data_IF_520893777243
#
_entry.id   IF_520893777243
#
_cell.length_a   1.000
_cell.length_b   1.000
_cell.length_c   1.000
_cell.angle_alpha   90.00
_cell.angle_beta   90.00
_cell.angle_gamma   90.00
#
_symmetry.space_group_name_H-M   'P 1'
#
loop_
_entity.id
_entity.type
_entity.pdbx_description
1 polymer ?
#
# COMPACT_ATOMS: atom_id res chain seq x y z
N UNK A 1 5.54 -15.24 -16.58
CA UNK A 1 5.89 -13.35 -16.70
C UNK A 1 5.03 -13.07 -16.13
N UNK A 2 5.12 -12.06 -14.77
CA UNK A 2 4.77 -11.55 -13.86
C UNK A 2 4.07 -10.71 -14.64
N UNK A 3 2.63 -10.36 -14.17
CA UNK A 3 1.65 -9.27 -15.36
C UNK A 3 1.64 -8.07 -14.42
N UNK A 4 2.48 -7.38 -15.35
CA UNK A 4 2.43 -5.78 -14.93
C UNK A 4 1.36 -4.93 -15.15
N UNK A 5 0.66 -4.92 -13.94
CA UNK A 5 -0.32 -3.88 -14.30
C UNK A 5 -0.24 -2.27 -14.20
N UNK A 6 0.61 -1.82 -13.38
CA UNK A 6 1.51 -0.89 -13.28
C UNK A 6 2.81 -0.99 -13.67
N UNK A 7 3.04 0.64 -14.94
CA UNK A 7 4.43 0.35 -15.07
C UNK A 7 4.75 2.22 -14.89
N UNK A 8 5.84 2.38 -14.02
CA UNK A 8 6.28 3.77 -14.45
C UNK A 8 7.65 4.36 -15.01
N UNK A 9 8.01 5.04 -16.23
CA UNK A 9 9.18 4.84 -16.65
C UNK A 9 9.57 6.63 -16.42
N UNK A 10 10.92 6.89 -15.26
CA UNK A 10 11.19 7.77 -15.67
C UNK A 10 10.55 9.42 -15.53
N UNK A 11 9.37 8.93 -14.20
CA UNK A 11 8.28 10.16 -14.07
C UNK A 11 8.88 11.27 -13.49
N UNK A 12 8.55 12.40 -13.83
CA UNK A 12 8.55 13.55 -13.07
C UNK A 12 7.54 14.48 -13.26
N UNK A 13 6.96 15.11 -12.16
CA UNK A 13 6.53 16.29 -11.92
C UNK A 13 6.85 17.23 -11.11
N UNK A 14 7.09 18.34 -11.82
CA UNK A 14 7.19 19.78 -11.80
C UNK A 14 6.02 20.83 -11.53
N UNK A 15 6.01 21.34 -10.40
CA UNK A 15 4.72 22.48 -10.32
C UNK A 15 5.22 23.88 -10.70
N UNK A 16 4.82 24.63 -11.63
CA UNK A 16 5.58 25.78 -11.70
C UNK A 16 5.13 26.33 -12.93
N UNK A 17 4.94 27.70 -13.51
CA UNK A 17 4.83 28.29 -14.52
C UNK A 17 5.95 27.66 -15.82
N UNK A 18 7.52 27.66 -15.44
CA UNK A 18 8.04 27.45 -16.40
C UNK A 18 8.77 25.71 -16.41
N UNK A 19 8.16 25.18 -16.05
CA UNK A 19 8.29 23.85 -15.51
C UNK A 19 8.67 22.95 -15.88
N UNK A 20 8.19 23.02 -17.58
CA UNK A 20 8.66 22.18 -18.67
C UNK A 20 9.26 22.67 -19.25
N UNK A 21 9.18 23.85 -19.74
CA UNK A 21 10.65 24.70 -19.95
C UNK A 21 12.06 24.26 -19.65
N UNK A 22 12.07 24.60 -18.53
CA UNK A 22 12.92 24.51 -17.61
C UNK A 22 14.03 23.08 -17.43
N UNK A 23 12.55 22.07 -17.22
CA UNK A 23 12.73 20.61 -17.71
C UNK A 23 13.79 20.09 -18.75
N UNK A 24 13.47 20.76 -20.36
CA UNK A 24 13.77 20.78 -21.53
C UNK A 24 15.18 20.99 -21.54
N UNK A 25 15.58 22.05 -21.03
CA UNK A 25 16.58 22.92 -21.11
C UNK A 25 18.01 22.01 -19.98
N UNK A 26 17.18 21.70 -19.48
CA UNK A 26 18.26 20.63 -18.33
C UNK A 26 18.23 19.01 -19.25
N UNK A 27 17.67 18.95 -19.86
CA UNK A 27 17.73 17.47 -20.48
C UNK A 27 17.50 16.10 -19.30
N UNK A 28 16.74 16.61 -18.35
CA UNK A 28 15.75 15.71 -17.41
C UNK A 28 16.67 15.39 -16.42
N UNK A 29 17.95 16.37 -16.41
CA UNK A 29 19.09 16.17 -14.99
C UNK A 29 18.31 17.07 -13.89
N UNK A 30 17.31 17.15 -13.19
CA UNK A 30 16.46 18.29 -12.25
C UNK A 30 17.70 17.83 -10.33
N UNK A 31 18.06 19.13 -10.88
CA UNK A 31 18.24 19.64 -9.27
C UNK A 31 16.81 20.47 -8.62
N UNK A 32 16.19 19.78 -7.66
CA UNK A 32 15.58 20.55 -6.54
C UNK A 32 15.80 21.79 -6.43
N UNK A 33 17.11 22.36 -5.73
CA UNK A 33 17.20 23.88 -5.54
C UNK A 33 17.16 24.69 -6.46
N UNK A 34 17.92 24.29 -7.70
CA UNK A 34 17.60 25.31 -9.07
C UNK A 34 16.29 25.71 -9.68
N UNK A 35 15.44 24.34 -9.43
CA UNK A 35 13.78 24.61 -9.56
C UNK A 35 13.52 25.51 -9.03
N UNK A 36 13.36 24.93 -7.44
CA UNK A 36 12.84 26.19 -6.30
C UNK A 36 12.86 27.93 -6.29
N UNK A 37 14.58 28.19 -6.58
CA UNK A 37 15.58 29.29 -6.83
C UNK A 37 14.79 29.96 -8.11
N UNK A 38 14.16 29.04 -9.13
CA UNK A 38 13.32 29.61 -10.60
C UNK A 38 11.53 29.66 -9.89
N UNK A 39 11.25 29.23 -8.42
CA UNK A 39 9.75 29.32 -8.38
C UNK A 39 9.44 28.35 -8.73
N UNK A 40 10.00 26.75 -9.10
CA UNK A 40 9.63 25.74 -9.28
C UNK A 40 9.19 24.79 -8.31
N UNK A 41 8.45 23.92 -8.34
CA UNK A 41 8.82 22.60 -6.80
C UNK A 41 8.60 21.14 -7.62
N UNK A 42 10.05 21.00 -7.76
CA UNK A 42 9.58 19.43 -7.71
C UNK A 42 9.02 18.66 -7.02
N UNK A 43 7.66 17.74 -7.49
CA UNK A 43 7.02 16.87 -6.37
C UNK A 43 7.63 15.46 -6.73
N UNK A 44 8.05 15.10 -7.74
CA UNK A 44 8.08 14.00 -8.28
C UNK A 44 9.64 13.99 -9.36
N UNK A 45 11.02 13.22 -8.76
CA UNK A 45 11.70 13.21 -9.44
C UNK A 45 12.65 11.73 -10.13
N UNK A 46 12.71 11.36 -11.64
CA UNK A 46 12.72 10.12 -11.85
C UNK A 46 12.57 8.86 -11.11
N UNK A 47 10.88 9.00 -11.17
CA UNK A 47 9.94 8.02 -10.40
C UNK A 47 10.15 6.49 -11.47
N UNK A 48 10.82 5.43 -11.30
CA UNK A 48 10.90 3.82 -12.32
C UNK A 48 10.67 2.82 -11.22
N UNK A 49 9.38 2.74 -11.63
CA UNK A 49 9.20 1.34 -11.10
C UNK A 49 7.88 0.50 -11.36
N UNK A 50 7.45 -1.05 -11.05
CA UNK A 50 6.42 -1.58 -11.53
C UNK A 50 5.58 -2.24 -10.29
N UNK A 51 4.28 -2.54 -10.57
CA UNK A 51 3.54 -3.19 -9.63
C UNK A 51 2.84 -4.07 -10.58
N UNK A 52 2.81 -5.62 -9.98
CA UNK A 52 2.23 -6.57 -10.33
C UNK A 52 0.52 -6.66 -9.54
N UNK A 53 0.49 -7.57 -10.74
CA UNK A 53 -1.52 -7.98 -10.51
C UNK A 53 -1.31 -8.37 -9.10
N UNK A 54 -2.28 -8.31 -8.45
CA UNK A 54 -2.44 -8.44 -6.60
C UNK A 54 -1.74 -8.03 -5.95
N UNK A 55 -0.89 -6.90 -6.30
CA UNK A 55 0.65 -6.64 -5.38
C UNK A 55 -0.29 -5.36 -4.89
N UNK A 56 0.53 -4.98 -3.15
CA UNK A 56 0.14 -3.96 -2.32
C UNK A 56 1.59 -3.33 -2.67
N UNK A 57 1.47 -2.21 -3.18
CA UNK A 57 3.19 -1.39 -3.55
C UNK A 57 2.25 -0.03 -2.41
N UNK A 58 2.89 -0.11 -1.08
CA UNK A 58 3.08 0.36 -0.32
C UNK A 58 4.07 2.23 -0.54
N UNK A 59 3.81 3.46 -0.97
CA UNK A 59 4.28 4.44 -0.83
C UNK A 59 4.47 5.20 0.03
N UNK A 60 5.83 5.84 0.65
CA UNK A 60 6.08 6.16 2.22
C UNK A 60 7.11 7.38 1.94
N UNK A 61 7.23 8.11 3.01
CA UNK A 61 8.17 8.92 3.37
C UNK A 61 7.26 10.38 3.87
N UNK A 62 8.15 11.01 4.54
CA UNK A 62 7.97 12.28 5.90
C UNK A 62 6.73 13.26 4.80
N UNK A 63 6.18 13.78 5.21
CA UNK A 63 5.12 14.65 4.81
C UNK A 63 6.06 15.76 3.69
N UNK A 64 5.32 16.07 2.45
CA UNK A 64 6.43 16.84 1.53
C UNK A 64 7.38 16.07 0.57
N UNK A 65 7.21 14.72 0.83
CA UNK A 65 8.05 14.31 -0.01
C UNK A 65 7.71 13.56 -1.82
N UNK A 66 6.32 13.78 -2.14
CA UNK A 66 5.88 13.89 -3.10
C UNK A 66 4.84 12.46 -3.12
N UNK A 67 5.16 11.60 -2.24
CA UNK A 67 4.26 10.79 -2.25
C UNK A 67 2.86 10.72 -2.91
N UNK A 68 1.68 11.62 -2.52
CA UNK A 68 0.58 11.83 -3.16
C UNK A 68 0.39 12.60 -4.60
N UNK A 69 1.50 13.12 -4.65
CA UNK A 69 1.91 13.73 -6.03
C UNK A 69 2.12 12.40 -7.00
N UNK A 70 3.29 11.69 -6.58
CA UNK A 70 3.23 11.00 -7.36
C UNK A 70 2.20 9.76 -7.62
N UNK A 71 0.95 9.14 -6.35
CA UNK A 71 -0.46 8.87 -7.02
C UNK A 71 -1.28 9.35 -7.98
N UNK A 72 -1.15 10.89 -7.43
CA UNK A 72 -1.91 11.22 -8.54
C UNK A 72 -1.67 11.37 -10.16
N UNK A 73 -0.05 11.52 -10.40
CA UNK A 73 0.34 11.46 -11.13
C UNK A 73 -0.10 10.09 -12.11
N UNK A 74 -0.03 8.52 -11.51
CA UNK A 74 -0.50 7.58 -11.98
C UNK A 74 -1.84 7.20 -12.07
N UNK A 75 -2.43 7.99 -11.18
CA UNK A 75 -4.35 7.96 -11.66
C UNK A 75 -4.03 9.04 -12.40
N UNK A 76 -3.34 9.57 -12.88
CA UNK A 76 -3.71 11.08 -14.00
C UNK A 76 -4.91 12.30 -13.25
N UNK A 77 -4.93 11.93 -12.16
CA UNK A 77 -5.17 13.72 -11.42
C UNK A 77 -4.56 14.58 -12.32
N UNK A 78 -3.29 14.54 -11.71
CA UNK A 78 -2.10 15.56 -11.99
C UNK A 78 -1.63 14.94 -13.03
N UNK A 79 -1.51 15.72 -14.21
CA UNK A 79 -0.21 15.43 -15.49
C UNK A 79 0.79 15.39 -15.26
N UNK A 80 1.78 14.78 -15.75
CA UNK A 80 2.91 14.36 -15.19
C UNK A 80 3.76 15.68 -16.12
N UNK A 81 5.17 15.87 -15.66
CA UNK A 81 5.77 16.70 -16.70
C UNK A 81 6.44 15.89 -17.51
N UNK A 82 6.75 14.80 -16.96
CA UNK A 82 7.56 14.10 -17.94
C UNK A 82 7.49 12.39 -17.86
N UNK A 83 8.17 11.83 -18.49
CA UNK A 83 8.14 10.11 -18.37
C UNK A 83 7.04 9.35 -18.89
N UNK A 84 6.59 7.82 -18.82
CA UNK A 84 5.87 7.43 -19.18
C UNK A 84 5.35 6.49 -17.91
N UNK A 85 3.78 6.45 -17.94
CA UNK A 85 3.07 5.83 -17.00
C UNK A 85 2.06 4.65 -17.92
N UNK A 86 2.19 3.05 -17.60
CA UNK A 86 1.18 2.49 -18.32
C UNK A 86 0.42 1.68 -17.03
N UNK A 87 -1.00 1.49 -17.56
CA UNK A 87 -1.85 0.78 -17.30
C UNK A 87 -2.18 -0.32 -17.78
N UNK A 88 -1.62 -1.59 -17.64
CA UNK A 88 -2.01 -2.51 -18.01
C UNK A 88 -1.21 -2.47 -19.80
N UNK A 89 -0.33 -2.36 -19.40
CA UNK A 89 0.34 -2.00 -20.73
C UNK A 89 -0.34 -0.87 -21.47
N UNK A 90 -1.52 0.05 -21.28
CA UNK A 90 -1.75 1.21 -22.34
C UNK A 90 -1.21 2.33 -21.67
N UNK A 91 -0.19 3.22 -22.58
CA UNK A 91 -0.06 4.34 -22.11
C UNK A 91 -0.58 5.11 -21.82
N UNK A 92 -1.00 5.64 -20.37
CA UNK A 92 -1.90 6.70 -19.80
C UNK A 92 -1.43 7.67 -20.45
N UNK A 93 -0.60 8.56 -20.44
CA UNK A 93 -0.23 9.84 -20.50
C UNK A 93 -0.50 10.12 -21.94
N UNK A 94 -0.87 9.09 -23.25
CA UNK A 94 -1.37 8.88 -24.42
C UNK A 94 -2.68 9.38 -24.62
N UNK A 95 -3.60 8.40 -23.35
CA UNK A 95 -4.74 8.98 -24.02
C UNK A 95 -5.69 10.06 -24.04
N UNK A 96 -6.86 10.12 -24.59
CA UNK A 96 -7.69 10.94 -25.11
C UNK A 96 -8.89 11.01 -23.53
N UNK A 97 -9.85 12.31 -23.58
CA UNK A 97 -10.03 12.52 -22.74
C UNK A 97 -11.00 11.44 -22.41
N UNK A 98 -11.65 10.90 -23.64
CA UNK A 98 -12.69 9.67 -23.19
C UNK A 98 -12.18 8.88 -22.97
N UNK A 99 -10.96 8.13 -23.58
CA UNK A 99 -10.34 6.73 -22.91
C UNK A 99 -10.12 6.89 -21.50
N UNK A 100 -9.36 8.32 -21.06
CA UNK A 100 -8.92 8.57 -19.90
C UNK A 100 -10.54 7.95 -18.72
N UNK A 101 -11.37 8.80 -18.80
CA UNK A 101 -12.63 8.54 -18.11
C UNK A 101 -12.99 7.02 -18.28
N UNK A 102 -12.89 6.28 -19.30
CA UNK A 102 -13.54 5.13 -19.31
C UNK A 102 -12.35 4.26 -18.25
N UNK A 103 -10.99 4.64 -19.14
CA UNK A 103 -10.16 3.82 -17.71
C UNK A 103 -10.36 4.14 -16.08
N UNK A 104 -10.73 5.42 -15.93
CA UNK A 104 -11.37 5.49 -14.51
C UNK A 104 -12.36 4.64 -14.28
N UNK A 105 -13.01 4.65 -14.90
CA UNK A 105 -14.61 4.37 -14.39
C UNK A 105 -14.49 2.82 -14.38
N UNK A 106 -13.48 2.06 -15.46
CA UNK A 106 -13.69 0.58 -15.30
C UNK A 106 -12.64 -0.33 -14.33
N UNK A 107 -11.59 0.79 -14.36
CA UNK A 107 -10.17 0.21 -13.73
C UNK A 107 -9.71 0.38 -12.03
N UNK A 108 -10.31 1.87 -12.04
CA UNK A 108 -9.26 2.39 -11.18
C UNK A 108 -10.82 2.69 -10.21
N UNK A 109 -10.25 2.32 -8.61
CA UNK A 109 -11.16 2.87 -7.21
C UNK A 109 -10.02 3.99 -6.76
N UNK A 110 -10.55 4.67 -6.04
CA UNK A 110 -9.36 5.72 -5.41
C UNK A 110 -10.74 5.99 -4.07
N UNK A 111 -9.10 5.91 -2.86
CA UNK A 111 -10.19 6.40 -1.76
C UNK A 111 -8.94 7.99 -0.94
N UNK A 112 -9.42 8.67 -0.46
CA UNK A 112 -8.81 10.19 -0.55
C UNK A 112 -8.94 10.38 1.24
N UNK A 113 -7.52 11.37 1.53
CA UNK A 113 -7.66 11.44 2.79
C UNK A 113 -8.72 12.17 3.91
N UNK A 114 -9.33 13.10 2.96
CA UNK A 114 -10.39 13.42 3.60
C UNK A 114 -11.81 13.01 3.45
N UNK A 115 -11.93 11.93 3.43
CA UNK A 115 -12.86 10.91 2.63
C UNK A 115 -13.66 11.02 1.62
N UNK A 116 -13.65 12.24 0.74
CA UNK A 116 -14.20 12.88 -0.15
C UNK A 116 -15.40 12.71 0.07
N UNK A 117 -16.91 12.71 0.87
CA UNK A 117 -18.12 12.17 0.81
C UNK A 117 -18.33 13.81 0.32
N UNK A 118 -19.85 13.10 -0.76
CA UNK A 118 -20.93 14.21 -0.83
C UNK A 118 -21.57 14.41 0.46
N UNK A 119 -21.28 15.51 1.22
CA UNK A 119 -22.35 16.09 2.57
C UNK A 119 -23.43 16.25 2.42
N UNK A 120 -24.45 16.33 1.49
CA UNK A 120 -25.97 16.21 1.00
C UNK A 120 -26.49 14.76 0.49
N UNK A 121 -25.48 13.55 0.47
CA UNK A 121 -26.05 12.57 0.35
C UNK A 121 -25.72 11.62 1.52
N UNK A 122 -27.04 10.52 1.60
CA UNK A 122 -26.88 9.34 2.83
C UNK A 122 -25.85 8.46 2.22
N UNK A 123 -25.40 7.98 3.46
CA UNK A 123 -24.38 6.62 3.08
C UNK A 123 -24.23 5.78 1.77
N UNK A 124 -25.91 5.09 1.57
CA UNK A 124 -26.46 4.54 0.46
C UNK A 124 -25.70 5.26 -1.32
N UNK A 125 -26.59 6.90 -1.31
CA UNK A 125 -26.78 7.51 -2.44
C UNK A 125 -24.89 7.96 -2.60
N UNK A 126 -24.00 8.08 -1.15
CA UNK A 126 -22.53 7.96 -1.58
C UNK A 126 -22.28 6.91 -2.40
N UNK A 127 -22.21 5.85 -1.99
CA UNK A 127 -21.96 4.37 -2.26
C UNK A 127 -22.39 4.10 -3.64
N UNK A 128 -23.73 4.16 -4.58
CA UNK A 128 -24.16 4.38 -5.14
C UNK A 128 -24.11 5.19 -6.30
N UNK A 129 -23.17 6.25 -6.02
CA UNK A 129 -23.20 7.26 -6.92
C UNK A 129 -22.52 7.27 -8.02
N UNK A 130 -20.83 6.74 -7.94
CA UNK A 130 -20.22 6.09 -9.30
C UNK A 130 -20.81 5.23 -9.54
N UNK A 131 -21.48 3.84 -9.67
CA UNK A 131 -22.51 3.35 -9.95
C UNK A 131 -23.63 4.05 -11.06
N UNK A 132 -23.81 5.13 -10.76
CA UNK A 132 -24.88 5.82 -11.53
C UNK A 132 -24.13 6.70 -12.71
N UNK A 133 -22.69 7.20 -12.36
CA UNK A 133 -22.00 7.97 -12.93
C UNK A 133 -21.73 6.68 -14.25
N UNK A 134 -21.30 5.65 -13.75
CA UNK A 134 -20.97 4.68 -14.96
C UNK A 134 -22.34 4.08 -15.76
N UNK A 135 -23.26 4.78 -15.83
CA UNK A 135 -24.34 4.43 -16.29
C UNK A 135 -25.74 3.47 -16.10
N UNK A 136 -25.66 2.71 -14.79
CA UNK A 136 -26.04 1.51 -14.30
C UNK A 136 -27.26 2.14 -13.69
N UNK A 137 -28.75 1.40 -13.92
CA UNK A 137 -29.79 1.26 -13.23
C UNK A 137 -30.02 2.36 -11.61
N UNK A 138 -30.79 2.95 -11.60
CA UNK A 138 -30.69 3.27 -9.99
C UNK A 138 -31.42 2.23 -9.58
N UNK A 139 -31.86 1.26 -9.56
CA UNK A 139 -32.44 0.17 -8.75
C UNK A 139 -31.11 -0.77 -8.58
N UNK A 140 -30.32 -0.91 -9.59
CA UNK A 140 -29.54 -1.92 -9.69
C UNK A 140 -28.03 -1.43 -8.98
N UNK A 141 -27.83 0.09 -9.26
CA UNK A 141 -26.99 0.55 -8.32
C UNK A 141 -27.82 0.78 -6.70
N UNK A 142 -28.80 0.94 -6.58
CA UNK A 142 -28.89 0.37 -5.24
C UNK A 142 -28.50 -0.69 -4.19
N UNK A 143 -29.16 -1.97 -5.29
CA UNK A 143 -29.26 -2.68 -4.47
C UNK A 143 -27.66 -3.29 -4.40
N UNK A 144 -26.64 -2.60 -5.65
CA UNK A 144 -25.17 -3.11 -4.99
C UNK A 144 -24.59 -2.18 -4.29
N UNK A 145 -25.26 -1.20 -3.90
CA UNK A 145 -24.82 -0.52 -2.89
C UNK A 145 -25.03 -1.00 -1.49
N UNK A 146 -26.35 -1.40 -1.26
CA UNK A 146 -26.84 -2.22 -0.21
C UNK A 146 -25.47 -3.47 0.37
N UNK A 147 -24.66 -3.94 -0.69
CA UNK A 147 -24.08 -5.18 -1.14
C UNK A 147 -22.78 -4.55 -0.30
N UNK A 148 -22.59 -3.64 -0.49
CA UNK A 148 -21.25 -2.66 -0.19
C UNK A 148 -21.15 -2.25 0.76
N UNK A 149 -22.33 -1.72 1.55
CA UNK A 149 -22.64 -1.19 3.06
C UNK A 149 -22.48 -2.53 4.00
N UNK A 150 -23.29 -3.82 3.47
CA UNK A 150 -22.82 -5.09 4.37
C UNK A 150 -21.06 -5.31 4.50
N UNK A 151 -20.83 -5.36 3.16
CA UNK A 151 -19.43 -5.87 3.14
C UNK A 151 -18.49 -4.74 4.20
N UNK A 152 -18.94 -3.68 4.50
CA UNK A 152 -17.88 -2.58 5.06
C UNK A 152 -18.25 -2.70 6.57
N UNK A 153 -19.74 -3.41 7.16
CA UNK A 153 -19.92 -3.48 8.31
C UNK A 153 -20.80 -2.14 8.77
N UNK A 154 -21.57 -1.84 7.84
CA UNK A 154 -22.54 -0.44 8.10
C UNK A 154 -23.95 -0.49 8.47
N UNK A 155 -24.38 -1.77 7.81
CA UNK A 155 -26.07 -2.57 8.06
C UNK A 155 -26.80 -1.21 8.76
N UNK A 156 -27.90 -0.84 8.93
CA UNK A 156 -28.55 0.18 9.90
C UNK A 156 -28.14 1.92 9.01
N UNK A 157 -27.01 2.04 8.85
CA UNK A 157 -26.48 3.02 8.50
C UNK A 157 -27.31 3.72 7.20
N UNK A 158 -27.73 3.26 6.37
CA UNK A 158 -28.39 3.34 4.90
C UNK A 158 -28.50 4.62 4.73
N UNK A 159 -28.91 5.48 5.37
CA UNK A 159 -29.57 6.66 5.34
C UNK A 159 -29.45 8.18 6.10
N UNK A 160 -28.05 7.46 7.16
CA UNK A 160 -27.07 8.46 7.79
C UNK A 160 -26.52 8.97 6.97
N UNK A 161 -26.35 10.89 7.06
CA UNK A 161 -25.32 11.74 6.31
C UNK A 161 -23.95 11.77 6.98
N UNK A 162 -22.87 11.97 5.97
CA UNK A 162 -21.96 11.99 6.52
C UNK A 162 -21.26 12.55 8.08
N UNK A 163 -21.94 13.67 8.39
CA UNK A 163 -22.04 14.57 9.57
C UNK A 163 -22.58 13.77 11.01
N UNK A 164 -22.95 12.43 10.62
CA UNK A 164 -23.93 11.74 11.61
C UNK A 164 -23.04 10.51 11.77
N UNK A 165 -21.93 10.30 11.23
CA UNK A 165 -20.74 9.19 11.48
C UNK A 165 -19.35 9.48 12.06
N UNK A 166 -19.06 8.69 12.66
CA UNK A 166 -17.67 8.38 13.10
C UNK A 166 -16.35 8.86 11.85
N UNK A 167 -15.56 9.24 12.02
CA UNK A 167 -14.21 9.12 11.50
C UNK A 167 -13.78 8.13 10.87
N UNK A 168 -14.04 6.79 11.49
CA UNK A 168 -13.77 5.41 11.27
C UNK A 168 -15.39 5.01 9.99
N UNK A 169 -16.24 4.96 10.22
CA UNK A 169 -17.47 5.08 9.45
C UNK A 169 -17.78 6.00 8.07
N UNK A 170 -17.31 7.35 8.05
CA UNK A 170 -16.99 7.88 6.84
C UNK A 170 -16.05 7.23 5.85
N UNK A 171 -14.91 6.54 6.81
CA UNK A 171 -13.73 5.88 6.09
C UNK A 171 -14.16 4.53 5.64
N UNK A 172 -14.99 3.47 5.87
CA UNK A 172 -16.06 2.64 5.08
C UNK A 172 -16.65 3.41 4.23
N UNK A 173 -17.42 4.26 4.29
CA UNK A 173 -17.93 4.92 3.41
C UNK A 173 -17.33 4.90 2.14
N UNK A 174 -16.32 5.83 2.47
CA UNK A 174 -15.17 5.96 1.54
C UNK A 174 -14.86 5.06 0.70
N UNK A 175 -14.50 3.59 1.15
CA UNK A 175 -13.85 1.94 0.99
C UNK A 175 -15.11 1.69 0.12
N UNK A 176 -16.38 1.98 1.01
CA UNK A 176 -17.52 0.80 0.55
C UNK A 176 -17.50 1.57 -1.14
N UNK A 177 -18.10 3.07 -1.18
CA UNK A 177 -18.02 3.93 -2.68
C UNK A 177 -16.56 3.53 -3.68
N UNK A 178 -15.72 3.13 -3.34
CA UNK A 178 -14.20 3.02 -4.16
C UNK A 178 -14.39 1.57 -4.63
N UNK A 179 -15.39 0.41 -3.93
CA UNK A 179 -14.93 -0.46 -4.22
C UNK A 179 -16.51 -1.13 -4.90
N UNK A 180 -17.29 0.33 -4.92
CA UNK A 180 -18.82 -0.19 -5.28
C UNK A 180 -18.48 -0.86 -6.74
N UNK A 181 -17.77 -0.14 -7.94
CA UNK A 181 -17.07 -0.10 -9.03
C UNK A 181 -16.64 -1.35 -9.33
N UNK A 182 -16.19 -2.10 -8.64
CA UNK A 182 -15.00 -3.04 -8.66
C UNK A 182 -13.98 -3.20 -9.63
N UNK A 183 -13.29 -1.94 -9.46
CA UNK A 183 -11.80 -1.44 -9.57
C UNK A 183 -10.49 -2.73 -10.07
N UNK A 184 -9.75 -2.99 -10.66
CA UNK A 184 -8.79 -3.54 -10.50
C UNK A 184 -7.66 -3.19 -9.99
N UNK A 185 -7.53 -1.71 -9.88
CA UNK A 185 -6.17 -1.15 -9.62
C UNK A 185 -6.95 -0.27 -8.16
N UNK A 186 -6.44 -0.06 -7.12
CA UNK A 186 -7.50 0.61 -5.67
C UNK A 186 -5.86 1.52 -5.31
N UNK A 187 -6.23 2.69 -5.63
CA UNK A 187 -5.51 3.80 -4.97
C UNK A 187 -6.02 4.31 -3.72
N UNK A 188 -5.02 4.86 -2.49
CA UNK A 188 -5.35 5.36 -1.28
C UNK A 188 -4.48 5.86 -0.80
N UNK A 189 -4.53 7.39 -0.55
CA UNK A 189 -3.92 8.82 -0.59
C UNK A 189 -4.32 9.00 1.32
N UNK A 190 -3.50 8.09 2.22
CA UNK A 190 -3.77 8.27 3.51
C UNK A 190 -4.96 8.10 4.39
N UNK A 191 -5.17 6.47 3.53
CA UNK A 191 -6.97 6.19 3.96
C UNK A 191 -6.49 6.27 5.48
N UNK A 192 -5.57 6.18 6.42
CA UNK A 192 -6.37 6.34 7.75
C UNK A 192 -5.60 7.60 8.46
N UNK A 193 -5.23 8.35 8.08
CA UNK A 193 -4.72 9.43 8.37
C UNK A 193 -5.33 10.28 9.57
N UNK A 194 -6.73 10.54 9.16
CA UNK A 194 -7.72 11.16 9.85
C UNK A 194 -8.54 10.20 11.21
N UNK A 195 -7.80 8.82 11.40
CA UNK A 195 -8.29 8.36 12.37
C UNK A 195 -7.72 8.27 13.70
N UNK A 196 -8.13 7.84 14.95
CA UNK A 196 -7.72 7.93 16.36
C UNK A 196 -6.90 6.24 16.15
N UNK A 197 -6.00 6.21 17.04
CA UNK A 197 -4.96 4.80 16.58
C UNK A 197 -6.07 3.64 16.82
N UNK A 198 -6.78 4.06 18.02
CA UNK A 198 -7.54 2.11 18.33
C UNK A 198 -8.19 2.16 16.95
N UNK A 199 -9.24 3.10 15.92
CA UNK A 199 -10.02 3.00 15.06
C UNK A 199 -9.16 2.49 13.76
N UNK A 200 -8.03 2.81 13.84
CA UNK A 200 -6.92 2.50 12.75
C UNK A 200 -6.54 1.31 12.43
N UNK A 201 -6.30 0.70 13.59
CA UNK A 201 -5.86 -0.91 14.11
C UNK A 201 -6.75 -1.53 13.48
N UNK A 202 -8.19 -1.57 13.77
CA UNK A 202 -9.21 -2.33 13.56
C UNK A 202 -9.82 -1.33 11.75
N UNK A 203 -9.22 -0.11 11.29
CA UNK A 203 -9.79 -0.36 10.25
C UNK A 203 -8.19 -0.94 9.23
N UNK A 204 -7.03 -1.91 9.65
CA UNK A 204 -6.60 -1.90 8.98
C UNK A 204 -6.77 -3.48 9.34
N UNK A 205 -6.81 -4.02 9.88
CA UNK A 205 -7.73 -5.55 10.49
C UNK A 205 -8.76 -5.68 9.49
N UNK A 206 -9.50 -4.87 9.21
CA UNK A 206 -10.51 -4.44 8.17
C UNK A 206 -10.14 -4.84 6.77
N UNK A 207 -9.21 -4.07 6.51
CA UNK A 207 -8.63 -3.71 5.02
C UNK A 207 -7.98 -5.05 4.57
N UNK A 208 -7.39 -5.62 5.66
CA UNK A 208 -6.32 -6.25 5.10
C UNK A 208 -7.06 -7.65 4.89
N UNK A 209 -8.57 -8.02 5.82
CA UNK A 209 -9.34 -8.92 5.43
C UNK A 209 -10.07 -8.78 3.85
N UNK A 210 -10.83 -7.42 3.39
CA UNK A 210 -10.93 -7.07 2.43
C UNK A 210 -10.23 -7.36 1.13
N UNK A 211 -9.04 -7.14 1.62
CA UNK A 211 -8.06 -7.68 0.35
C UNK A 211 -7.29 -9.00 0.00
N UNK A 212 -7.44 -9.67 1.25
CA UNK A 212 -7.33 -11.27 1.48
C UNK A 212 -8.47 -12.16 0.10
N UNK A 213 -9.76 -11.10 0.68
CA UNK A 213 -10.97 -11.59 -0.36
C UNK A 213 -10.95 -11.12 -1.72
N UNK A 214 -10.24 -9.80 -1.93
CA UNK A 214 -10.36 -8.57 -3.18
C UNK A 214 -9.42 -9.20 -4.16
N UNK A 215 -8.00 -9.85 -3.62
CA UNK A 215 -6.86 -9.56 -4.38
C UNK A 215 -7.03 -9.19 -5.21
N UNK A 216 -6.75 -7.19 -5.21
CA UNK A 216 -6.98 -6.20 -6.19
C UNK A 216 -5.32 -5.54 -5.82
N UNK A 217 -5.05 -5.53 -6.96
CA UNK A 217 -3.47 -4.74 -6.66
C UNK A 217 -3.83 -2.98 -6.59
N UNK A 218 -2.90 -2.68 -5.44
CA UNK A 218 -2.87 -1.60 -4.27
C UNK A 218 -1.32 -0.64 -4.69
N UNK A 219 -2.05 0.53 -4.77
CA UNK A 219 -1.27 1.49 -4.43
C UNK A 219 -1.25 2.18 -3.04
N UNK A 220 -0.91 2.24 -2.06
CA UNK A 220 -1.25 2.85 -0.78
C UNK A 220 -0.10 3.93 -0.46
N UNK A 221 -0.28 5.17 0.20
CA UNK A 221 0.08 5.90 0.36
C UNK A 221 -0.11 6.13 2.55
N UNK A 222 0.92 6.35 2.92
CA UNK A 222 1.25 6.52 3.61
C UNK A 222 2.70 7.34 4.95
N UNK A 223 2.36 8.20 5.75
CA UNK A 223 3.97 8.22 6.27
C UNK A 223 3.93 7.64 7.80
N UNK A 224 3.07 6.43 7.90
CA UNK A 224 3.63 5.53 9.11
C UNK A 224 3.82 4.60 7.91
N UNK A 225 5.20 4.23 9.37
CA UNK A 225 6.09 2.89 8.85
C UNK A 225 5.76 1.71 9.26
N UNK A 226 4.78 1.24 10.23
CA UNK A 226 4.76 0.70 11.33
C UNK A 226 3.01 0.04 10.53
N UNK A 227 2.52 0.98 9.32
CA UNK A 227 1.42 0.46 8.84
C UNK A 227 1.59 -0.20 7.36
N UNK A 228 2.97 0.72 6.80
CA UNK A 228 3.83 0.44 5.56
C UNK A 228 4.33 -1.11 5.93
N UNK A 229 5.01 -1.73 7.01
CA UNK A 229 5.16 -2.91 7.35
C UNK A 229 4.04 -3.87 7.42
N UNK A 230 2.99 -3.22 7.67
CA UNK A 230 1.76 -4.17 8.11
C UNK A 230 1.35 -4.62 6.76
N UNK A 231 1.15 -3.75 6.07
CA UNK A 231 0.36 -3.92 4.78
C UNK A 231 0.90 -4.55 3.43
N UNK A 232 2.59 -4.00 3.79
CA UNK A 232 2.84 -3.91 1.92
C UNK A 232 3.62 -5.16 1.67
N UNK A 233 3.26 -5.86 0.41
CA UNK A 233 4.39 -6.56 -0.13
C UNK A 233 5.73 -6.36 -0.34
N UNK A 234 5.39 -4.95 -1.21
CA UNK A 234 7.08 -3.77 -1.24
C UNK A 234 6.71 -2.49 -1.30
N UNK A 235 7.72 -1.83 -0.40
CA UNK A 235 7.73 -0.66 0.11
C UNK A 235 8.82 0.05 -0.47
N UNK A 236 8.42 1.47 -1.15
CA UNK A 236 8.75 2.46 -1.46
C UNK A 236 8.90 3.57 -0.90
N UNK A 237 10.42 3.90 -0.27
CA UNK A 237 10.75 5.11 0.39
C UNK A 237 10.80 6.23 -0.46
N UNK A 238 10.01 7.25 -0.45
CA UNK A 238 10.38 8.54 -0.76
C UNK A 238 11.13 9.28 0.18
N UNK A 239 11.86 10.26 -0.49
CA UNK A 239 12.20 11.84 -0.43
C UNK A 239 12.92 12.71 -1.10
N UNK A 240 12.46 13.84 -1.00
CA UNK A 240 12.51 15.33 -1.96
C UNK A 240 12.26 14.28 -3.68
N UNK A 241 11.03 13.96 -3.53
CA UNK A 241 10.60 13.48 -4.79
C UNK A 241 11.21 12.62 -5.42
N UNK A 242 12.24 11.53 -4.74
CA UNK A 242 12.87 10.49 -5.48
C UNK A 242 12.37 9.54 -4.52
N UNK A 243 12.31 8.00 -5.04
CA UNK A 243 12.42 6.51 -4.84
C UNK A 243 13.72 6.30 -4.06
N UNK A 244 14.06 6.51 -2.36
CA UNK A 244 15.21 6.34 -1.97
C UNK A 244 15.42 4.76 -2.44
N UNK A 245 14.34 4.22 -1.91
CA UNK A 245 14.63 2.30 -1.75
C UNK A 245 13.50 1.98 -2.81
N UNK A 246 13.28 0.91 -2.77
CA UNK A 246 11.86 -0.12 -3.05
C UNK A 246 12.30 -1.53 -3.25
N UNK A 247 11.68 -2.35 -2.11
CA UNK A 247 12.04 -3.37 -1.92
C UNK A 247 10.69 -4.05 -1.05
N UNK A 248 11.11 -5.22 -0.54
CA UNK A 248 10.55 -6.02 0.57
C UNK A 248 10.24 -5.42 2.41
N UNK A 249 9.24 -5.68 2.94
CA UNK A 249 9.53 -4.85 3.96
C UNK A 249 10.70 -5.76 4.85
N UNK A 250 10.91 -6.53 4.61
CA UNK A 250 12.13 -7.24 5.50
C UNK A 250 13.63 -6.80 5.20
N UNK A 251 13.87 -6.87 3.78
CA UNK A 251 14.70 -5.83 3.00
C UNK A 251 15.42 -4.18 3.10
N UNK A 252 13.60 -3.93 3.65
CA UNK A 252 14.11 -2.04 3.69
C UNK A 252 14.63 -2.60 5.40
N UNK A 253 14.03 -3.14 6.26
CA UNK A 253 14.44 -3.32 7.32
C UNK A 253 16.36 -3.42 7.69
N UNK A 254 16.51 -5.08 6.85
CA UNK A 254 17.67 -5.61 7.02
C UNK A 254 18.87 -5.13 6.48
N UNK A 255 18.51 -4.27 5.75
CA UNK A 255 19.80 -3.92 4.35
C UNK A 255 18.88 -2.53 3.87
N UNK A 256 19.04 -1.36 4.61
CA UNK A 256 18.35 0.30 4.35
C UNK A 256 19.86 1.02 3.00
N UNK A 257 19.11 1.25 2.34
CA UNK A 257 19.77 1.59 1.10
C UNK A 257 20.61 2.94 1.59
N UNK A 258 20.15 3.78 2.58
CA UNK A 258 20.34 5.34 2.57
C UNK A 258 20.39 5.68 4.11
N UNK A 259 21.31 6.63 4.58
CA UNK A 259 21.10 7.05 5.94
C UNK A 259 20.05 7.77 6.21
N UNK A 260 19.32 7.93 5.14
CA UNK A 260 17.59 8.43 4.93
C UNK A 260 16.81 6.99 5.58
N UNK A 261 16.69 6.33 4.85
CA UNK A 261 15.74 5.03 5.03
C UNK A 261 16.02 4.23 6.37
N UNK A 262 17.43 4.66 6.76
CA UNK A 262 18.16 3.82 8.31
C UNK A 262 17.61 4.33 9.06
N UNK A 263 17.25 5.69 8.96
CA UNK A 263 16.20 6.41 10.38
C UNK A 263 15.07 5.68 10.28
N UNK A 264 14.05 4.87 9.72
CA UNK A 264 12.80 4.68 9.94
C UNK A 264 13.03 3.32 10.14
N UNK A 265 14.01 2.41 10.02
CA UNK A 265 14.26 1.15 10.72
C UNK A 265 14.94 0.94 11.89
N UNK A 266 15.93 2.24 12.22
CA UNK A 266 16.34 2.04 13.58
C UNK A 266 15.77 1.18 14.63
N UNK A 267 14.46 1.58 14.82
CA UNK A 267 13.78 1.29 15.88
C UNK A 267 12.75 -0.41 15.99
N UNK A 268 12.45 -0.43 14.51
CA UNK A 268 12.03 -1.46 14.46
C UNK A 268 12.61 -3.07 14.53
N UNK A 269 11.65 -3.66 15.53
CA UNK A 269 11.88 -5.09 16.11
C UNK A 269 12.15 -5.73 15.14
N UNK A 270 13.01 -6.47 14.55
CA UNK A 270 13.46 -7.67 13.37
C UNK A 270 12.40 -8.99 13.18
N UNK A 271 11.37 -9.03 14.47
CA UNK A 271 10.61 -9.91 14.20
C UNK A 271 9.45 -9.68 14.11
N UNK A 272 9.07 -8.23 13.82
CA UNK A 272 8.27 -7.72 13.34
C UNK A 272 8.32 -7.66 11.38
N UNK A 273 9.43 -7.89 10.95
CA UNK A 273 9.21 -8.28 9.60
C UNK A 273 9.81 -9.86 8.91
N UNK A 274 10.51 -10.24 9.85
CA UNK A 274 11.20 -11.35 9.31
C UNK A 274 10.25 -12.73 9.85
N UNK A 275 10.20 -13.25 8.37
CA UNK A 275 9.33 -14.81 8.24
C UNK A 275 10.37 -15.83 8.78
N UNK A 276 9.41 -16.63 8.87
CA UNK A 276 9.55 -18.29 9.88
C UNK A 276 10.69 -18.30 8.64
N UNK A 277 10.91 -18.43 7.51
CA UNK A 277 11.95 -19.08 6.60
C UNK A 277 13.43 -18.40 6.53
N UNK A 278 13.43 -16.76 7.06
CA UNK A 278 14.79 -16.73 7.27
C UNK A 278 15.37 -16.83 8.09
N UNK A 279 14.73 -17.88 9.09
CA UNK A 279 15.39 -18.70 10.27
C UNK A 279 15.22 -19.69 10.26
N UNK A 280 14.37 -20.27 9.43
CA UNK A 280 14.45 -22.01 9.47
C UNK A 280 16.10 -22.44 8.95
N UNK A 281 15.63 -23.69 9.55
CA UNK A 281 17.02 -24.80 9.16
C UNK A 281 16.76 -26.00 8.30
N UNK A 282 17.48 -26.60 7.33
CA UNK A 282 16.82 -27.64 6.33
C UNK A 282 16.67 -28.44 8.03
N UNK A 283 15.77 -29.46 6.95
CA UNK A 283 15.10 -30.87 8.23
C UNK A 283 16.78 -31.72 8.13
N UNK A 284 16.93 -31.89 9.33
CA UNK A 284 17.87 -32.76 9.74
C UNK A 284 17.40 -34.49 10.11
N UNK A 285 17.48 -35.16 9.73
CA UNK A 285 17.53 -36.34 10.38
C UNK A 285 17.07 -36.88 11.64
N UNK A 286 16.78 -35.99 12.67
CA UNK A 286 16.54 -35.95 13.99
C UNK A 286 14.54 -35.99 14.17
N UNK A 287 14.20 -36.91 14.19
CA UNK A 287 12.68 -37.16 14.20
C UNK A 287 12.07 -36.25 15.09
N UNK A 288 12.83 -35.95 16.52
CA UNK A 288 11.98 -35.48 17.35
C UNK A 288 11.71 -34.00 17.70
N UNK A 289 10.12 -33.75 16.98
CA UNK A 289 9.81 -32.77 16.74
C UNK A 289 8.97 -32.23 17.71
N UNK A 290 8.27 -31.11 17.96
CA UNK A 290 7.37 -30.91 18.58
C UNK A 290 5.98 -30.84 17.51
N UNK A 291 4.65 -31.35 17.93
CA UNK A 291 3.30 -31.55 17.48
C UNK A 291 3.26 -30.16 16.87
N UNK A 292 3.63 -28.72 17.40
CA UNK A 292 3.67 -27.30 16.71
C UNK A 292 3.74 -27.59 15.22
N UNK A 293 3.09 -26.79 14.15
CA UNK A 293 3.78 -26.66 12.22
C UNK A 293 3.20 -25.23 12.16
N UNK A 294 4.11 -24.41 11.81
CA UNK A 294 4.26 -23.31 11.50
C UNK A 294 4.61 -22.74 10.21
N UNK A 295 3.67 -21.93 9.48
CA UNK A 295 4.24 -21.79 8.13
C UNK A 295 5.19 -20.97 7.79
N UNK A 296 6.02 -21.28 6.51
CA UNK A 296 7.14 -20.49 6.46
C UNK A 296 7.05 -19.00 5.94
N UNK A 297 5.89 -18.90 5.94
CA UNK A 297 5.31 -17.37 5.42
C UNK A 297 4.88 -16.36 6.36
N UNK A 298 4.77 -17.37 7.92
CA UNK A 298 4.41 -16.52 9.24
C UNK A 298 5.32 -15.70 9.52
N UNK A 299 5.29 -14.10 9.90
CA UNK A 299 6.10 -13.16 10.25
C UNK A 299 6.65 -14.20 11.94
N UNK A 300 6.90 -13.96 12.29
CA UNK A 300 8.01 -14.24 13.79
C UNK A 300 7.59 -14.03 14.96
N UNK A 301 6.95 -12.35 14.77
CA UNK A 301 6.08 -12.02 16.09
C UNK A 301 5.08 -12.64 16.17
N UNK A 302 4.37 -13.19 15.28
CA UNK A 302 2.87 -13.68 15.46
C UNK A 302 2.91 -15.14 15.76
N UNK A 303 3.92 -15.64 15.83
CA UNK A 303 4.48 -16.82 16.30
C UNK A 303 5.15 -17.45 17.13
N UNK A 304 6.14 -16.56 17.88
CA UNK A 304 7.63 -16.21 18.93
C UNK A 304 7.01 -16.90 19.68
N UNK A 305 5.82 -17.07 20.01
CA UNK A 305 5.55 -17.01 21.71
C UNK A 305 5.41 -18.34 21.41
N UNK A 306 4.34 -19.29 20.67
CA UNK A 306 4.51 -20.61 19.97
C UNK A 306 5.63 -21.22 20.38
N UNK A 307 6.44 -20.83 19.46
CA UNK A 307 7.80 -21.42 19.44
C UNK A 307 8.41 -21.29 20.48
N UNK A 308 8.49 -20.08 21.26
CA UNK A 308 9.79 -20.42 22.67
C UNK A 308 8.90 -21.21 23.72
N UNK A 309 7.28 -21.46 23.85
CA UNK A 309 6.93 -22.60 24.43
C UNK A 309 7.33 -23.80 24.37
N UNK A 310 7.93 -24.23 23.11
CA UNK A 310 7.91 -25.62 23.16
C UNK A 310 9.97 -25.60 23.26
N UNK A 311 10.02 -27.21 23.73
CA UNK A 311 11.37 -27.64 24.08
C UNK A 311 11.60 -27.84 22.91
N UNK A 312 11.25 -28.99 22.19
CA UNK A 312 11.54 -29.23 20.64
C UNK A 312 11.40 -28.40 19.24
N UNK A 313 12.64 -28.49 18.54
CA UNK A 313 12.30 -27.84 17.31
C UNK A 313 10.87 -27.87 16.69
N UNK A 314 10.44 -26.86 16.58
CA UNK A 314 9.05 -26.58 15.56
C UNK A 314 9.36 -27.22 13.86
N UNK A 315 8.14 -27.73 13.44
CA UNK A 315 8.50 -28.15 11.97
C UNK A 315 7.76 -26.88 11.22
N UNK A 316 8.36 -26.06 9.69
CA UNK A 316 8.56 -25.39 9.09
C UNK A 316 7.74 -25.96 8.27
N UNK A 317 6.50 -25.74 7.45
CA UNK A 317 5.46 -26.19 6.55
C UNK A 317 5.06 -24.91 5.38
N UNK A 318 5.26 -25.28 4.30
CA UNK A 318 4.84 -24.92 3.04
C UNK A 318 3.10 -24.63 2.98
N UNK A 319 2.84 -23.47 1.67
CA UNK A 319 1.59 -23.67 1.46
C UNK A 319 0.79 -24.95 1.11
N UNK A 320 1.59 -26.03 0.32
CA UNK A 320 0.61 -27.52 0.48
C UNK A 320 0.86 -28.36 1.82
N UNK A 321 0.72 -27.50 2.83
CA UNK A 321 1.35 -28.35 4.48
C UNK A 321 2.28 -29.26 4.56
N UNK A 322 3.22 -29.40 3.27
CA UNK A 322 4.54 -30.73 3.66
C UNK A 322 5.50 -29.45 4.51
N UNK A 323 6.23 -30.66 5.34
CA UNK A 323 7.22 -29.77 5.97
C UNK A 323 8.65 -29.84 5.26
N UNK A 324 9.15 -28.72 5.11
CA UNK A 324 10.49 -28.21 4.34
C UNK A 324 11.12 -27.49 4.83
N UNK A 325 11.43 -27.15 6.75
CA UNK A 325 12.48 -27.40 7.45
C UNK A 325 11.90 -27.59 8.83
N UNK A 326 13.04 -26.94 9.71
CA UNK A 326 12.38 -26.71 11.07
C UNK A 326 13.07 -25.20 11.73
N UNK A 327 12.41 -24.67 13.25
CA UNK A 327 13.20 -23.69 13.45
C UNK A 327 13.07 -24.27 14.90
N UNK A 328 14.08 -23.73 15.87
CA UNK A 328 14.51 -23.86 16.95
C UNK A 328 14.59 -22.65 17.76
N UNK A 329 13.65 -22.89 19.34
CA UNK A 329 13.35 -21.81 19.83
C UNK A 329 14.66 -21.05 19.81
N UNK A 330 15.74 -21.43 20.34
CA UNK A 330 16.89 -20.80 20.51
C UNK A 330 17.37 -19.50 19.58
N UNK A 331 16.99 -20.27 18.04
CA UNK A 331 16.90 -19.26 16.65
C UNK A 331 16.41 -18.41 17.12
N UNK A 332 15.15 -18.44 17.10
CA UNK A 332 14.35 -17.16 17.45
C UNK A 332 14.92 -16.22 18.55
N UNK A 333 15.24 -16.82 19.76
CA UNK A 333 15.92 -15.69 20.66
C UNK A 333 17.04 -15.13 20.35
N UNK A 334 17.98 -15.79 19.16
CA UNK A 334 19.38 -15.47 19.15
C UNK A 334 19.12 -14.13 17.74
N UNK A 335 17.81 -14.56 17.01
CA UNK A 335 17.36 -12.90 15.59
C UNK A 335 16.70 -12.08 16.10
N UNK A 336 15.81 -12.00 17.83
CA UNK A 336 14.76 -11.44 17.75
C UNK A 336 15.88 -10.32 18.85
N UNK A 337 16.37 -10.67 19.71
CA UNK A 337 17.75 -10.07 20.61
C UNK A 337 19.04 -10.03 20.63
N UNK A 338 19.55 -11.10 19.16
CA UNK A 338 20.72 -11.38 19.46
C UNK A 338 21.82 -10.05 18.37
N UNK A 339 20.77 -9.17 17.73
CA UNK A 339 21.06 -7.41 16.95
C UNK A 339 21.67 -6.40 17.89
N UNK A 340 21.88 -6.58 19.30
CA UNK A 340 21.47 -5.56 20.22
C UNK A 340 23.34 -5.70 20.80
N UNK A 341 24.26 -6.20 20.24
CA UNK A 341 25.66 -6.27 20.69
C UNK A 341 26.79 -6.31 19.63
N UNK A 342 26.38 -5.14 18.59
CA UNK A 342 27.48 -4.46 18.28
C UNK A 342 27.58 -2.90 17.97
N UNK A 343 27.71 -2.22 18.97
CA UNK A 343 27.87 -1.05 19.00
C UNK A 343 27.93 -0.34 20.14
N UNK A 344 29.26 -0.81 20.82
CA UNK A 344 30.30 0.07 22.04
C UNK A 344 31.10 0.31 21.28
#
# INVERSE_FOLDING_TARGET
MSDKVIKCEAVYKIFGANAKKMFKDVSGNVDAKTFQEAGCIVGVNNASFEVSKGEMLVVMGLSGSGKSTLLRCISRLTDATAGKIYIEGQDLLALKNKELIELRRNKMGMVFQSFALLPHKTVLENIAFPLQIKGMKTEDSISKAMEMVKLVGLDGRENYFPRELSGGQQQRVGIARSLAVEPDIWFLDEPFSALDPLIRKEMQDEFLRLQGALKKTIMFVTHDFDEALRLADRIAIMKDGIIEQLDTPANIVLSPATAYVKKFTQEVPREKVLKIEAVMEPMSDNKNLSDLKVSKDAIIETVAEKILSQEKPVAVIDANKKVIGIVKPSKIIHTVFGGKKENS
#
